data_IF_408252047819
#
_entry.id   IF_408252047819
#
_cell.length_a   1.000
_cell.length_b   1.000
_cell.length_c   1.000
_cell.angle_alpha   90.00
_cell.angle_beta   90.00
_cell.angle_gamma   90.00
#
_symmetry.space_group_name_H-M   'P 1'
#
loop_
_entity.id
_entity.type
_entity.pdbx_description
1 polymer ?
#
# COMPACT_ATOMS: atom_id res chain seq x y z
N UNK A 1 32.29 -25.27 -53.42
CA UNK A 1 31.30 -25.35 -51.99
C UNK A 1 31.65 -24.27 -51.28
N UNK A 2 30.76 -23.52 -51.21
CA UNK A 2 30.12 -22.00 -50.31
C UNK A 2 29.61 -22.94 -48.52
N UNK A 3 30.35 -22.05 -47.74
CA UNK A 3 30.47 -22.26 -46.22
C UNK A 3 29.13 -21.25 -46.25
N UNK A 4 27.69 -21.94 -45.98
CA UNK A 4 26.58 -21.23 -45.36
C UNK A 4 26.66 -20.81 -43.96
N UNK A 5 27.18 -19.85 -43.64
CA UNK A 5 27.15 -19.29 -42.29
C UNK A 5 25.72 -19.13 -41.51
N UNK A 6 25.75 -19.72 -40.54
CA UNK A 6 23.84 -19.41 -39.96
C UNK A 6 24.14 -19.01 -38.95
N UNK A 7 23.53 -17.40 -39.06
CA UNK A 7 23.60 -16.19 -38.53
C UNK A 7 22.41 -16.45 -37.59
N UNK A 8 22.56 -17.34 -36.49
CA UNK A 8 21.76 -17.12 -34.99
C UNK A 8 21.81 -15.46 -34.72
N UNK A 9 20.59 -14.88 -35.05
CA UNK A 9 19.87 -13.86 -34.13
C UNK A 9 18.95 -14.25 -32.99
N UNK A 10 19.60 -13.95 -32.42
CA UNK A 10 19.33 -13.89 -31.01
C UNK A 10 18.49 -12.80 -30.48
N UNK A 11 17.11 -12.91 -30.92
CA UNK A 11 15.77 -11.77 -30.81
C UNK A 11 15.83 -11.82 -29.06
N UNK A 12 16.65 -10.94 -28.44
CA UNK A 12 16.40 -10.54 -26.96
C UNK A 12 14.97 -9.99 -26.48
N UNK A 13 14.12 -10.87 -26.87
CA UNK A 13 12.28 -10.15 -26.54
C UNK A 13 12.95 -9.41 -25.09
N UNK A 14 12.58 -8.21 -24.85
CA UNK A 14 12.76 -7.48 -23.86
C UNK A 14 11.21 -7.45 -23.54
N UNK A 15 10.83 -8.52 -22.28
CA UNK A 15 9.76 -8.61 -21.79
C UNK A 15 9.74 -7.54 -21.09
N UNK A 16 9.32 -6.09 -20.61
CA UNK A 16 9.01 -5.58 -19.64
C UNK A 16 8.74 -6.10 -18.28
N UNK A 17 9.72 -6.19 -17.82
CA UNK A 17 9.61 -7.17 -16.65
C UNK A 17 8.20 -6.09 -15.74
N UNK A 18 7.33 -6.18 -15.47
CA UNK A 18 6.23 -5.95 -14.84
C UNK A 18 6.97 -5.81 -13.27
N UNK A 19 7.51 -5.02 -13.11
CA UNK A 19 7.51 -5.00 -11.28
C UNK A 19 6.46 -5.07 -10.57
N UNK A 20 5.60 -6.40 -10.44
CA UNK A 20 4.65 -6.32 -9.56
C UNK A 20 5.47 -6.25 -8.18
N UNK A 21 4.68 -4.68 -7.91
CA UNK A 21 5.57 -4.03 -6.37
C UNK A 21 4.57 -4.70 -5.27
N UNK A 22 5.91 -5.26 -4.38
CA UNK A 22 5.41 -5.44 -3.15
C UNK A 22 4.92 -4.54 -2.15
N UNK A 23 3.48 -4.68 -1.53
CA UNK A 23 3.26 -3.89 -0.78
C UNK A 23 2.59 -4.20 0.36
N UNK A 24 3.05 -3.51 1.65
CA UNK A 24 2.76 -4.16 3.07
C UNK A 24 1.00 -3.22 2.97
N UNK A 25 0.19 -3.99 2.95
CA UNK A 25 -1.33 -3.14 3.90
C UNK A 25 -1.14 -3.73 5.09
N UNK A 26 -2.06 -2.24 5.54
CA UNK A 26 -2.32 -1.87 7.10
C UNK A 26 -3.74 -1.65 6.89
N UNK A 27 -4.64 -2.51 6.91
CA UNK A 27 -6.19 -1.96 6.72
C UNK A 27 -7.29 -2.19 8.07
N UNK A 28 -8.31 -1.86 8.25
CA UNK A 28 -9.47 -2.38 8.77
C UNK A 28 -11.25 -2.67 8.29
N UNK A 29 -11.93 -3.42 8.54
CA UNK A 29 -12.85 -4.15 8.06
C UNK A 29 -13.63 -3.51 8.50
N UNK A 30 -14.65 -2.66 8.05
CA UNK A 30 -15.30 -2.50 6.67
C UNK A 30 -14.15 -1.41 6.14
N UNK A 31 -14.25 -0.31 6.65
CA UNK A 31 -13.22 0.96 6.32
C UNK A 31 -12.39 1.30 7.47
N UNK A 32 -12.09 2.57 7.36
CA UNK A 32 -11.11 3.11 8.15
C UNK A 32 -12.08 4.38 9.10
N UNK A 33 -13.44 4.20 9.36
CA UNK A 33 -14.16 4.31 10.36
C UNK A 33 -13.84 4.18 11.73
N UNK A 34 -13.76 4.45 13.00
CA UNK A 34 -13.88 3.53 14.15
C UNK A 34 -15.34 4.55 15.19
N UNK A 35 -14.87 3.77 16.11
CA UNK A 35 -16.37 4.52 16.79
C UNK A 35 -15.61 4.34 18.39
N UNK A 36 -15.97 5.52 19.37
CA UNK A 36 -15.77 5.14 20.58
C UNK A 36 -15.99 4.69 21.45
N UNK A 37 -15.13 4.10 22.13
CA UNK A 37 -14.96 2.59 22.67
C UNK A 37 -15.28 1.41 22.42
N UNK A 38 -15.10 1.10 21.00
CA UNK A 38 -15.85 0.02 20.01
C UNK A 38 -14.87 -0.34 19.67
N UNK A 39 -13.78 -1.30 19.79
CA UNK A 39 -12.92 -2.42 18.95
C UNK A 39 -13.25 -1.96 17.93
N UNK A 40 -11.34 -2.04 17.15
CA UNK A 40 -11.56 -2.28 15.68
C UNK A 40 -10.40 -3.32 15.41
N UNK A 41 -10.99 -3.98 14.89
CA UNK A 41 -9.49 -5.16 13.95
C UNK A 41 -8.80 -4.44 13.25
N UNK A 42 -7.37 -4.79 12.91
CA UNK A 42 -6.67 -4.37 11.72
C UNK A 42 -5.84 -5.49 11.64
N UNK A 43 -5.81 -5.27 10.04
CA UNK A 43 -4.68 -6.51 9.41
C UNK A 43 -3.25 -6.06 8.97
N UNK A 44 -2.40 -6.50 9.08
CA UNK A 44 -1.41 -6.44 8.52
C UNK A 44 -0.97 -7.40 7.77
N UNK A 45 -0.43 -7.43 6.11
CA UNK A 45 0.29 -8.38 5.49
C UNK A 45 0.76 -7.75 4.52
N UNK A 46 1.33 -8.53 3.54
CA UNK A 46 2.10 -8.33 2.10
C UNK A 46 1.31 -8.87 0.75
N UNK A 47 0.82 -8.10 0.12
CA UNK A 47 0.41 -8.19 -1.57
C UNK A 47 1.14 -7.11 -2.50
N UNK A 48 0.87 -7.35 -3.51
CA UNK A 48 0.24 -7.03 -4.63
C UNK A 48 -1.18 -6.73 -5.06
N UNK A 49 -1.54 -5.76 -4.98
CA UNK A 49 -2.65 -5.02 -4.66
C UNK A 49 -3.73 -5.46 -5.68
N UNK A 50 -3.36 -4.74 -6.95
CA UNK A 50 -3.80 -4.67 -8.39
C UNK A 50 -4.81 -5.78 -8.60
N UNK A 51 -3.55 -6.91 -8.01
CA UNK A 51 -4.05 -8.43 -8.41
C UNK A 51 -4.74 -9.48 -7.37
N UNK A 52 -5.03 -8.77 -6.39
CA UNK A 52 -5.21 -9.88 -4.87
C UNK A 52 -4.22 -10.76 -4.53
N UNK A 53 -3.02 -10.43 -4.81
CA UNK A 53 -2.11 -11.98 -4.45
C UNK A 53 -1.47 -11.50 -3.04
N UNK A 54 -1.59 -12.19 -1.92
CA UNK A 54 -1.08 -12.41 -0.97
C UNK A 54 0.28 -13.07 -0.93
N UNK A 55 1.01 -12.34 -0.28
CA UNK A 55 2.03 -12.93 0.25
C UNK A 55 2.76 -13.27 1.69
N UNK A 56 3.59 -13.80 2.11
CA UNK A 56 4.31 -13.09 3.10
C UNK A 56 4.51 -12.04 3.54
N UNK A 57 4.12 -12.01 5.39
CA UNK A 57 4.87 -10.73 5.39
C UNK A 57 6.01 -11.10 6.86
N UNK A 58 7.25 -10.64 6.79
CA UNK A 58 8.40 -10.49 7.77
C UNK A 58 7.48 -9.96 9.10
N UNK A 59 7.64 -9.97 10.31
CA UNK A 59 7.53 -9.54 11.61
C UNK A 59 7.56 -8.41 11.40
N UNK A 60 6.86 -6.79 11.70
CA UNK A 60 6.95 -5.46 11.43
C UNK A 60 7.87 -5.24 12.52
N UNK A 61 9.20 -4.68 12.30
CA UNK A 61 9.59 -3.90 13.53
C UNK A 61 8.52 -3.03 14.42
N UNK A 62 8.49 -2.47 14.05
CA UNK A 62 7.57 -0.97 15.04
C UNK A 62 6.39 -1.19 14.59
N UNK A 63 5.42 -1.13 15.38
CA UNK A 63 3.69 -0.71 15.15
C UNK A 63 3.36 0.56 16.71
N UNK A 64 2.48 1.36 15.57
CA UNK A 64 2.03 2.03 17.00
C UNK A 64 0.54 2.88 16.43
N UNK A 65 0.22 3.47 17.20
CA UNK A 65 -1.04 4.23 16.90
C UNK A 65 -1.03 5.60 17.58
N UNK A 66 -1.22 6.57 17.03
CA UNK A 66 -0.46 7.32 17.14
C UNK A 66 -2.11 8.57 17.24
N UNK A 67 -2.34 9.00 18.49
CA UNK A 67 -3.64 9.50 18.89
C UNK A 67 -3.50 11.05 19.07
N UNK A 68 -4.90 11.78 18.91
CA UNK A 68 -5.32 13.13 18.80
C UNK A 68 -4.48 13.98 19.25
N UNK A 69 -4.26 13.25 20.34
CA UNK A 69 -3.27 14.41 21.30
C UNK A 69 -2.15 14.31 20.99
N UNK A 70 -1.52 13.86 20.13
CA UNK A 70 -0.28 13.46 20.01
C UNK A 70 0.82 12.37 21.02
N UNK A 71 -0.23 11.51 21.77
CA UNK A 71 0.56 10.09 22.28
C UNK A 71 0.70 8.88 21.12
N UNK A 72 1.06 8.27 21.58
CA UNK A 72 1.26 7.12 20.85
C UNK A 72 0.61 6.08 22.05
N UNK A 73 0.38 4.94 21.15
CA UNK A 73 0.02 3.20 21.77
C UNK A 73 0.95 2.25 21.08
N UNK A 74 0.97 1.42 21.44
CA UNK A 74 1.75 0.26 21.20
C UNK A 74 0.38 -0.81 21.48
N UNK A 75 -0.16 -1.55 20.58
CA UNK A 75 -1.07 -2.43 20.34
C UNK A 75 -0.33 -3.41 20.15
N UNK A 76 -0.33 -4.95 20.95
CA UNK A 76 0.33 -6.19 20.63
C UNK A 76 -0.52 -6.52 19.50
N UNK A 77 0.41 -7.11 18.51
CA UNK A 77 -0.40 -7.79 17.44
C UNK A 77 -0.08 -9.33 17.60
N UNK A 78 -1.11 -9.91 16.97
CA UNK A 78 -0.93 -11.44 16.63
C UNK A 78 -0.58 -11.77 15.43
N UNK A 79 0.30 -12.93 15.30
CA UNK A 79 0.31 -13.66 14.17
C UNK A 79 -0.85 -14.06 14.00
N UNK A 80 -1.19 -14.21 11.89
CA UNK A 80 -2.47 -14.93 11.56
C UNK A 80 -2.31 -15.33 10.19
N UNK A 81 -3.15 -15.80 9.46
CA UNK A 81 -3.24 -16.17 8.00
C UNK A 81 -3.79 -15.32 7.00
N UNK A 82 -3.48 -15.43 6.23
CA UNK A 82 -4.43 -14.98 4.98
C UNK A 82 -4.48 -16.06 3.86
N UNK A 83 -5.43 -16.24 3.15
CA UNK A 83 -5.33 -17.58 2.12
C UNK A 83 -4.87 -16.74 0.60
N UNK A 84 -4.24 -17.09 0.36
CA UNK A 84 -3.80 -16.23 -1.18
C UNK A 84 -4.65 -17.78 -1.61
N UNK A 85 -5.97 -16.91 -2.64
CA UNK A 85 -6.78 -17.72 -3.48
C UNK A 85 -5.62 -18.11 -4.90
N UNK A 86 -5.16 -17.60 -5.59
CA UNK A 86 -4.01 -17.70 -6.67
C UNK A 86 -3.35 -19.13 -6.21
N UNK A 87 -2.62 -19.09 -5.41
CA UNK A 87 -2.30 -19.99 -4.93
C UNK A 87 -2.26 -21.67 -4.11
N UNK A 88 -3.61 -21.19 -3.67
CA UNK A 88 -4.36 -21.66 -3.17
C UNK A 88 -3.12 -22.14 -1.58
N UNK A 89 -2.83 -21.51 -1.28
CA UNK A 89 -2.28 -21.45 0.21
C UNK A 89 -2.47 -20.14 1.37
N UNK A 90 -2.04 -20.42 2.27
CA UNK A 90 -1.96 -19.80 3.32
C UNK A 90 -0.77 -18.94 3.66
N UNK A 91 -1.12 -17.89 4.01
CA UNK A 91 0.33 -16.37 3.86
C UNK A 91 0.41 -15.84 5.52
N UNK A 92 1.69 -15.75 5.70
CA UNK A 92 1.79 -15.35 7.03
C UNK A 92 1.62 -13.38 7.12
N UNK A 93 0.72 -13.44 7.92
CA UNK A 93 0.33 -11.83 8.23
C UNK A 93 0.17 -11.81 9.81
N UNK A 94 -0.40 -10.65 9.94
CA UNK A 94 -0.34 -10.10 11.49
C UNK A 94 -1.99 -9.47 11.54
N UNK A 95 -2.40 -9.27 12.75
CA UNK A 95 -3.61 -8.58 12.77
C UNK A 95 -3.02 -7.79 14.70
N UNK A 96 -4.08 -6.71 14.54
CA UNK A 96 -3.99 -6.29 16.10
C UNK A 96 -5.34 -5.28 16.20
N UNK A 97 -5.67 -5.14 17.50
CA UNK A 97 -7.20 -5.17 18.02
C UNK A 97 -6.85 -3.28 18.70
N UNK A 98 -7.55 -2.27 17.89
CA UNK A 98 -7.17 -1.21 18.69
C UNK A 98 -9.09 -0.59 19.07
N UNK A 99 -9.18 0.06 20.48
CA UNK A 99 -10.52 0.65 20.59
C UNK A 99 -9.99 2.06 20.81
N UNK A 100 -10.57 2.75 19.93
CA UNK A 100 -10.12 4.51 20.34
C UNK A 100 -11.22 4.95 21.47
N UNK A 101 -10.24 5.76 22.51
CA UNK A 101 -10.83 6.04 23.46
C UNK A 101 -11.36 7.66 23.53
N UNK A 102 -10.91 8.45 22.15
CA UNK A 102 -10.72 9.59 21.75
C UNK A 102 -11.46 10.02 20.94
N UNK A 103 -11.99 11.41 20.60
CA UNK A 103 -12.57 11.51 19.14
C UNK A 103 -11.50 12.35 18.02
N UNK A 104 -11.31 12.20 17.03
CA UNK A 104 -10.06 12.31 16.65
C UNK A 104 -10.22 11.56 15.31
N UNK A 105 -8.54 12.33 14.53
CA UNK A 105 -7.97 11.29 14.08
C UNK A 105 -6.90 10.39 14.24
N UNK A 106 -6.93 9.11 14.63
CA UNK A 106 -5.95 8.84 14.56
C UNK A 106 -4.98 8.33 13.50
N UNK A 107 -4.29 7.68 13.75
CA UNK A 107 -2.82 7.88 12.42
C UNK A 107 -2.18 5.86 12.98
N UNK A 108 -2.42 4.86 12.55
CA UNK A 108 -1.95 3.61 12.44
C UNK A 108 -0.37 3.71 11.75
N UNK A 109 0.47 3.26 12.20
CA UNK A 109 1.69 3.75 11.59
C UNK A 109 2.91 2.04 12.15
N UNK A 110 2.98 1.76 10.86
CA UNK A 110 3.93 0.83 10.86
C UNK A 110 5.45 0.98 10.21
N UNK A 111 6.32 0.43 10.95
CA UNK A 111 7.70 0.16 10.16
C UNK A 111 7.88 -1.40 10.09
N UNK A 112 8.34 -1.61 8.40
CA UNK A 112 9.33 -2.72 8.37
C UNK A 112 10.74 -3.11 8.98
N UNK A 113 11.36 -4.05 9.04
CA UNK A 113 12.67 -3.78 9.21
C UNK A 113 12.87 -4.04 7.29
N UNK A 114 14.54 -4.21 7.72
CA UNK A 114 14.74 -3.74 5.99
C UNK A 114 14.31 -5.62 5.18
N UNK A 115 14.04 -5.52 3.80
CA UNK A 115 13.66 -6.14 3.08
C UNK A 115 13.95 -6.15 1.70
N UNK A 116 14.88 -7.87 1.29
CA UNK A 116 15.53 -7.81 0.25
C UNK A 116 14.65 -8.04 -0.83
N UNK A 117 14.15 -7.06 -1.88
CA UNK A 117 13.14 -7.30 -2.91
C UNK A 117 13.75 -8.04 -3.90
N UNK A 118 12.56 -8.29 -4.94
CA UNK A 118 12.80 -9.32 -6.09
C UNK A 118 13.85 -8.74 -7.12
N UNK A 119 13.72 -7.26 -7.24
CA UNK A 119 14.59 -6.29 -8.30
C UNK A 119 15.86 -6.34 -7.61
N UNK A 120 16.73 -7.01 -6.49
CA UNK A 120 17.67 -7.25 -5.81
C UNK A 120 17.84 -5.73 -5.53
N UNK A 121 17.14 -5.12 -4.51
CA UNK A 121 17.46 -3.86 -3.91
C UNK A 121 16.70 -3.83 -2.42
N UNK A 122 17.18 -3.33 -1.52
CA UNK A 122 16.59 -3.52 0.03
C UNK A 122 15.58 -1.92 0.16
N UNK A 123 14.62 -2.80 0.50
CA UNK A 123 13.01 -1.83 1.14
C UNK A 123 13.04 -1.70 2.53
N UNK A 124 13.16 -0.35 2.92
CA UNK A 124 11.76 -0.11 4.09
C UNK A 124 11.13 0.48 3.91
N UNK A 125 9.99 -0.11 4.46
CA UNK A 125 8.35 0.37 4.28
C UNK A 125 8.08 0.96 5.33
N UNK A 126 7.17 1.89 5.15
CA UNK A 126 6.72 3.23 6.11
C UNK A 126 5.47 3.24 5.92
N UNK A 127 4.13 2.84 6.36
CA UNK A 127 3.16 2.16 6.23
C UNK A 127 2.29 3.18 7.08
N UNK A 128 1.42 3.88 6.95
CA UNK A 128 -0.02 4.45 7.86
C UNK A 128 -0.95 4.06 7.36
N UNK A 129 -1.73 4.05 7.73
CA UNK A 129 -3.66 4.28 7.59
C UNK A 129 -4.58 5.32 8.63
N UNK A 130 -5.26 6.22 8.22
CA UNK A 130 -6.16 6.89 9.21
C UNK A 130 -7.18 6.28 9.93
N UNK A 131 -7.09 6.30 11.27
CA UNK A 131 -8.88 6.13 11.57
C UNK A 131 -9.59 7.47 12.49
N UNK A 132 -10.68 7.62 10.92
CA UNK A 132 -11.12 8.73 11.74
C UNK A 132 -12.69 8.38 12.78
N UNK A 133 -12.57 8.99 13.83
CA UNK A 133 -13.55 8.34 15.41
C UNK A 133 -13.91 10.13 15.36
N UNK A 134 -15.55 10.40 14.91
CA UNK A 134 -16.18 11.13 15.21
C UNK A 134 -15.68 12.87 14.71
N UNK A 135 -14.36 13.60 14.81
CA UNK A 135 -14.14 14.62 14.98
C UNK A 135 -13.30 14.73 14.12
N UNK A 136 -12.57 15.63 13.28
CA UNK A 136 -11.41 16.42 12.67
C UNK A 136 -10.34 16.90 13.03
N UNK A 137 -9.38 16.21 13.16
CA UNK A 137 -7.70 17.22 13.87
C UNK A 137 -8.07 18.43 13.06
N UNK A 138 -7.50 19.47 14.10
CA UNK A 138 -7.44 21.14 12.84
C UNK A 138 -5.99 20.53 12.00
N UNK A 139 -5.72 19.87 12.17
CA UNK A 139 -4.13 20.01 11.20
C UNK A 139 -3.97 18.47 11.24
N UNK A 140 -3.42 17.96 10.14
CA UNK A 140 -2.84 16.85 9.38
C UNK A 140 -2.15 16.00 10.21
N UNK A 141 -2.55 14.43 10.71
CA UNK A 141 -1.41 14.05 11.66
C UNK A 141 -0.35 13.08 10.70
N UNK A 142 0.83 12.97 10.91
CA UNK A 142 1.65 12.33 10.45
C UNK A 142 2.05 11.38 11.57
N UNK A 143 3.10 10.48 11.10
CA UNK A 143 4.25 9.60 11.86
C UNK A 143 5.23 9.84 11.91
N UNK A 144 5.55 10.97 11.74
CA UNK A 144 7.19 11.40 11.56
C UNK A 144 8.27 10.43 10.87
N UNK A 145 8.03 9.79 9.94
CA UNK A 145 8.54 9.18 8.84
C UNK A 145 9.56 9.67 8.42
N UNK A 146 10.78 9.73 8.16
CA UNK A 146 11.79 10.34 6.92
C UNK A 146 11.33 10.29 5.17
N UNK A 147 10.50 9.49 5.33
CA UNK A 147 9.52 9.53 3.88
C UNK A 147 8.48 9.51 4.27
N UNK A 148 7.43 10.68 3.89
CA UNK A 148 5.86 10.48 4.15
C UNK A 148 5.19 11.56 3.54
N UNK A 149 3.76 10.99 2.92
CA UNK A 149 2.84 11.82 2.34
C UNK A 149 1.72 12.16 3.29
N UNK A 150 2.14 14.02 3.52
CA UNK A 150 1.49 15.09 4.05
C UNK A 150 0.18 15.08 3.52
N UNK A 151 -0.80 14.52 3.78
CA UNK A 151 -2.80 14.85 3.07
C UNK A 151 -3.19 16.54 3.64
N UNK A 152 -3.35 16.65 2.28
CA UNK A 152 -4.11 18.44 2.36
C UNK A 152 -5.36 18.08 2.01
N UNK A 153 -5.92 16.91 1.70
CA UNK A 153 -7.29 16.51 1.78
C UNK A 153 -7.67 15.45 2.94
N UNK A 154 -8.42 15.57 3.91
CA UNK A 154 -8.91 14.62 4.45
C UNK A 154 -8.56 13.07 3.80
N UNK A 155 -7.62 12.22 4.81
CA UNK A 155 -7.66 11.21 4.24
C UNK A 155 -9.01 10.09 4.71
N UNK A 156 -9.77 10.24 4.74
CA UNK A 156 -10.98 9.19 4.79
C UNK A 156 -12.46 10.58 4.19
N UNK A 157 -13.58 9.83 3.96
CA UNK A 157 -14.32 10.10 3.73
C UNK A 157 -14.76 10.39 2.21
N UNK A 158 -13.72 9.50 1.72
CA UNK A 158 -13.83 9.31 -0.21
C UNK A 158 -14.78 8.74 -0.30
N UNK A 159 -16.26 9.08 -1.93
CA UNK A 159 -16.38 8.51 -2.32
C UNK A 159 -15.56 8.35 -3.53
N UNK A 160 -16.48 7.26 -4.42
CA UNK A 160 -15.73 6.98 -6.25
C UNK A 160 -15.60 8.52 -6.85
N UNK A 161 -14.98 8.63 -7.25
CA UNK A 161 -13.94 9.78 -8.08
C UNK A 161 -13.52 11.06 -7.11
N UNK A 162 -13.55 10.87 -5.82
CA UNK A 162 -13.02 11.69 -5.03
C UNK A 162 -11.83 12.33 -5.20
N UNK A 163 -11.15 13.28 -4.30
CA UNK A 163 -10.05 13.87 -5.00
C UNK A 163 -9.16 13.70 -3.75
N UNK A 164 -8.14 13.19 -3.84
CA UNK A 164 -6.98 13.19 -2.81
C UNK A 164 -6.11 14.39 -3.37
N UNK A 165 -5.97 15.32 -2.20
CA UNK A 165 -4.53 16.39 -2.76
C UNK A 165 -3.47 15.92 -1.56
N UNK A 166 -2.28 15.45 -1.56
CA UNK A 166 -1.04 15.60 -0.81
C UNK A 166 0.34 15.77 -1.71
N UNK A 167 1.53 16.36 -0.47
CA UNK A 167 2.42 16.45 -0.62
C UNK A 167 3.55 15.32 0.03
N UNK A 168 4.73 14.64 -1.10
CA UNK A 168 5.50 14.02 -0.32
C UNK A 168 6.56 14.74 0.37
N UNK A 169 7.17 14.36 1.22
CA UNK A 169 8.19 15.25 2.13
C UNK A 169 9.06 13.88 2.71
N UNK A 170 10.67 14.35 2.18
CA UNK A 170 11.84 13.35 2.75
C UNK A 170 12.77 13.93 3.54
N UNK A 171 12.94 13.55 4.86
CA UNK A 171 14.13 14.36 5.71
C UNK A 171 13.43 15.73 5.90
N UNK A 172 12.30 15.44 6.29
CA UNK A 172 11.36 16.79 6.64
C UNK A 172 11.54 18.22 5.23
N UNK A 173 11.79 18.41 4.13
CA UNK A 173 11.86 18.85 3.21
C UNK A 173 10.66 17.96 2.14
N UNK A 174 9.87 19.02 1.09
CA UNK A 174 9.40 18.60 0.25
C UNK A 174 9.96 17.96 -0.77
N UNK A 175 9.54 16.57 -1.44
CA UNK A 175 10.45 16.31 -2.40
C UNK A 175 10.27 16.82 -3.61
N UNK A 176 11.24 16.95 -4.33
CA UNK A 176 11.21 18.31 -5.63
C UNK A 176 10.96 17.45 -6.83
N UNK A 177 11.26 15.93 -7.04
CA UNK A 177 11.32 15.51 -8.35
C UNK A 177 10.61 13.83 -7.39
N UNK A 178 9.92 12.77 -8.64
CA UNK A 178 9.39 11.84 -8.35
C UNK A 178 8.18 11.08 -8.98
N UNK A 179 7.94 10.31 -8.38
CA UNK A 179 6.36 9.31 -8.82
C UNK A 179 5.62 9.25 -7.62
N UNK A 180 4.63 9.23 -7.96
CA UNK A 180 3.91 8.31 -7.09
C UNK A 180 3.47 7.06 -7.57
N UNK A 181 2.49 6.08 -6.94
CA UNK A 181 2.10 4.83 -7.59
C UNK A 181 1.20 4.70 -6.67
N UNK A 182 -0.52 4.79 -7.22
CA UNK A 182 -1.89 4.21 -7.17
C UNK A 182 -2.40 3.36 -6.96
N UNK A 183 -2.44 2.69 -6.53
CA UNK A 183 -3.03 1.18 -6.58
C UNK A 183 -4.54 0.79 -5.88
N UNK A 184 -5.40 0.05 -6.90
CA UNK A 184 -6.69 -0.29 -6.06
C UNK A 184 -6.19 -1.57 -5.53
N UNK A 185 -6.77 -1.91 -4.12
CA UNK A 185 -6.62 -3.11 -3.22
C UNK A 185 -7.72 -3.96 -3.79
N UNK A 186 -7.37 -4.87 -4.91
CA UNK A 186 -8.24 -6.31 -4.83
C UNK A 186 -8.68 -7.22 -4.30
N UNK A 187 -9.68 -7.67 -3.84
CA UNK A 187 -9.84 -8.85 -2.67
C UNK A 187 -9.59 -10.20 -3.68
N UNK A 188 -10.09 -9.91 -4.86
CA UNK A 188 -9.65 -11.28 -5.18
C UNK A 188 -8.97 -11.26 -6.41
N UNK A 189 -7.86 -12.82 -6.35
CA UNK A 189 -7.14 -12.44 -7.33
C UNK A 189 -7.71 -12.59 -8.74
N UNK A 190 -6.97 -11.57 -9.43
CA UNK A 190 -7.15 -11.65 -11.07
C UNK A 190 -6.25 -12.20 -12.21
N UNK A 191 -6.58 -13.00 -12.69
CA UNK A 191 -6.41 -13.74 -13.87
C UNK A 191 -6.05 -12.59 -15.20
N UNK A 192 -4.88 -12.90 -15.80
CA UNK A 192 -4.68 -11.80 -17.39
C UNK A 192 -6.22 -11.85 -18.50
N UNK A 193 -6.87 -12.46 -18.05
CA UNK A 193 -8.25 -12.91 -18.89
C UNK A 193 -8.91 -12.02 -18.47
N UNK A 194 -8.74 -11.47 -16.65
CA UNK A 194 -9.99 -11.06 -16.05
C UNK A 194 -9.36 -9.65 -16.10
N UNK A 195 -8.32 -9.36 -16.46
CA UNK A 195 -8.21 -7.67 -16.24
C UNK A 195 -8.85 -6.85 -17.53
N UNK A 196 -9.14 -5.53 -17.08
CA UNK A 196 -9.62 -4.87 -17.92
C UNK A 196 -9.24 -4.70 -19.55
N UNK A 197 -9.64 -5.10 -20.53
CA UNK A 197 -9.41 -4.21 -21.73
C UNK A 197 -9.59 -3.07 -22.04
N UNK A 198 -8.67 -2.34 -22.72
CA UNK A 198 -9.29 -1.46 -24.00
C UNK A 198 -10.04 -1.84 -25.31
N UNK A 199 -10.13 -1.09 -26.57
CA UNK A 199 -10.88 -1.61 -27.63
C UNK A 199 -10.03 -1.97 -28.32
N UNK A 200 -8.46 -2.43 -28.47
CA UNK A 200 -8.12 -2.62 -28.86
C UNK A 200 -7.26 -4.24 -27.71
N UNK A 201 -7.61 -4.55 -27.09
CA UNK A 201 -7.95 -6.02 -26.39
C UNK A 201 -6.31 -5.52 -25.55
N UNK A 202 -6.05 -4.75 -25.43
CA UNK A 202 -4.95 -4.51 -24.59
C UNK A 202 -5.36 -4.37 -23.15
N UNK A 203 -3.88 -5.06 -22.38
CA UNK A 203 -5.10 -4.81 -21.00
C UNK A 203 -4.64 -3.29 -20.32
N UNK A 204 -5.90 -3.28 -19.60
CA UNK A 204 -5.93 -1.52 -19.09
C UNK A 204 -5.67 -1.25 -17.79
N UNK A 205 -4.12 -1.69 -17.19
CA UNK A 205 -3.19 -1.28 -16.66
C UNK A 205 -3.36 -0.17 -15.46
N UNK A 206 -3.85 1.26 -16.30
CA UNK A 206 -4.62 2.32 -15.42
C UNK A 206 -5.44 2.32 -14.49
N UNK A 207 -6.45 0.91 -14.71
CA UNK A 207 -7.81 1.39 -14.39
C UNK A 207 -7.22 0.49 -12.81
N UNK A 208 -6.70 -0.43 -12.17
CA UNK A 208 -6.25 -1.05 -11.34
C UNK A 208 -4.66 0.01 -10.72
N UNK A 209 -3.80 0.49 -11.59
CA UNK A 209 -2.97 1.13 -11.49
C UNK A 209 -2.48 2.07 -11.76
N UNK A 210 -1.82 3.27 -11.03
CA UNK A 210 -1.81 4.71 -12.21
C UNK A 210 -0.66 5.45 -11.15
N UNK A 211 0.22 5.97 -12.23
CA UNK A 211 1.38 6.96 -11.72
C UNK A 211 1.07 8.39 -12.15
N UNK A 212 1.72 9.12 -11.23
CA UNK A 212 1.26 10.36 -11.23
C UNK A 212 2.69 11.08 -10.90
N UNK A 213 3.47 11.67 -11.23
CA UNK A 213 4.63 12.91 -11.54
C UNK A 213 4.51 13.84 -10.16
N UNK A 214 5.26 13.74 -9.02
CA UNK A 214 5.31 15.34 -8.38
C UNK A 214 5.60 16.52 -9.19
N UNK A 215 5.34 17.64 -8.38
CA UNK A 215 5.37 18.97 -8.85
C UNK A 215 6.51 19.32 -8.18
N UNK A 216 7.74 20.25 -8.47
CA UNK A 216 8.60 20.72 -8.03
C UNK A 216 8.72 21.32 -6.26
N UNK A 217 7.25 21.25 -6.01
CA UNK A 217 7.36 20.94 -4.49
C UNK A 217 6.87 19.92 -4.04
N UNK A 218 6.83 18.54 -4.72
CA UNK A 218 6.37 17.81 -3.79
C UNK A 218 4.50 17.43 -3.66
N UNK A 219 3.89 18.09 -4.64
CA UNK A 219 2.71 17.97 -4.42
C UNK A 219 2.04 17.20 -5.77
N UNK A 220 0.98 16.14 -5.52
CA UNK A 220 0.16 15.97 -6.05
C UNK A 220 -1.37 15.44 -6.10
N UNK A 221 -2.18 14.81 -7.16
CA UNK A 221 -3.74 14.79 -6.81
C UNK A 221 -3.66 13.85 -7.60
N UNK A 222 -4.43 12.95 -7.34
CA UNK A 222 -5.04 11.91 -7.58
C UNK A 222 -6.77 11.70 -7.22
N UNK A 223 -7.19 10.89 -7.90
CA UNK A 223 -8.40 10.61 -8.26
C UNK A 223 -8.91 8.73 -7.79
N UNK A 224 -10.16 8.14 -6.89
CA UNK A 224 -10.02 6.85 -6.84
C UNK A 224 -11.32 6.23 -7.60
N UNK A 225 -10.96 5.74 -8.73
CA UNK A 225 -12.14 4.98 -9.66
C UNK A 225 -13.08 4.16 -8.63
N UNK A 226 -12.36 3.37 -8.08
CA UNK A 226 -13.62 2.07 -7.20
C UNK A 226 -13.55 1.93 -5.68
N UNK A 227 -14.65 1.91 -5.30
CA UNK A 227 -14.85 1.95 -3.85
C UNK A 227 -13.87 1.08 -3.30
N UNK A 228 -13.61 0.87 -2.14
CA UNK A 228 -12.85 0.14 -1.34
C UNK A 228 -10.94 0.71 -1.08
N UNK A 229 -10.11 -0.21 -0.68
CA UNK A 229 -9.02 -0.04 -0.42
C UNK A 229 -8.14 0.88 -1.86
N UNK A 230 -7.50 1.71 -1.40
CA UNK A 230 -6.46 2.01 -2.18
C UNK A 230 -5.00 2.05 -1.27
N UNK A 231 -4.00 2.45 -1.99
CA UNK A 231 -2.36 2.67 -1.41
C UNK A 231 -1.89 3.79 -2.60
N UNK A 232 -1.46 4.69 -1.42
CA UNK A 232 -0.90 6.07 -2.41
C UNK A 232 0.62 5.41 -1.89
N UNK A 233 1.36 5.36 -3.10
CA UNK A 233 2.92 4.60 -3.12
C UNK A 233 4.13 5.68 -3.52
N UNK A 234 5.14 5.93 -2.96
CA UNK A 234 6.03 6.70 -2.94
C UNK A 234 7.37 5.91 -2.45
N UNK A 235 7.99 5.71 -3.49
CA UNK A 235 9.72 4.72 -3.47
C UNK A 235 10.99 6.36 -3.43
N UNK A 236 11.48 6.11 -2.79
CA UNK A 236 12.80 7.29 -3.07
C UNK A 236 14.25 6.49 -2.55
N UNK A 237 15.24 6.76 -3.45
CA UNK A 237 16.73 5.90 -3.03
C UNK A 237 16.72 6.46 -2.20
N UNK A 238 17.67 5.98 -0.66
CA UNK A 238 18.40 6.12 0.01
C UNK A 238 19.66 5.70 0.62
N UNK A 239 20.20 5.71 -0.33
CA UNK A 239 21.53 5.21 -0.51
C UNK A 239 21.73 3.91 -1.22
N UNK A 240 22.55 3.18 -0.27
CA UNK A 240 23.02 1.83 -0.51
C UNK A 240 22.88 1.34 1.17
N UNK A 241 22.46 -0.44 1.30
CA UNK A 241 22.23 -1.05 2.33
C UNK A 241 23.09 -2.50 2.01
N UNK A 242 23.67 -3.04 3.04
CA UNK A 242 24.02 -4.33 3.37
C UNK A 242 23.35 -5.23 4.24
N UNK A 243 23.37 -6.16 3.09
CA UNK A 243 22.28 -7.08 3.10
C UNK A 243 22.52 -8.54 3.31
N UNK A 244 22.93 -9.34 4.13
CA UNK A 244 24.13 -10.46 4.56
C UNK A 244 25.39 -9.99 4.15
N UNK A 245 25.67 -10.24 3.48
CA UNK A 245 27.69 -10.23 2.82
C UNK A 245 27.41 -8.93 1.10
N UNK A 246 26.52 -8.36 1.07
CA UNK A 246 26.33 -7.82 -0.15
C UNK A 246 25.70 -6.25 -0.13
N UNK A 247 26.13 -5.52 -0.76
CA UNK A 247 25.23 -4.30 -0.91
C UNK A 247 24.53 -3.98 -2.12
N UNK A 248 23.21 -3.77 -1.18
CA UNK A 248 22.08 -3.44 -2.91
C UNK A 248 22.18 -1.68 -2.60
N UNK A 249 21.35 -1.80 -3.41
CA UNK A 249 20.83 0.07 -3.14
C UNK A 249 19.28 -0.02 -2.35
N UNK A 250 19.35 0.49 -1.83
CA UNK A 250 18.29 0.98 -0.59
C UNK A 250 17.29 2.17 -1.07
N UNK A 251 15.88 1.50 -0.73
CA UNK A 251 14.85 2.27 -0.98
C UNK A 251 14.17 2.58 0.91
N UNK A 252 13.47 3.62 0.54
CA UNK A 252 12.41 3.76 1.46
C UNK A 252 11.31 3.87 0.50
N UNK A 253 10.14 3.12 0.87
CA UNK A 253 8.60 3.31 0.39
C UNK A 253 7.72 3.41 1.41
N UNK A 254 7.20 4.42 1.67
CA UNK A 254 6.15 4.84 2.05
C UNK A 254 4.63 4.54 1.55
N UNK A 255 4.13 3.95 1.92
CA UNK A 255 2.48 3.73 1.51
C UNK A 255 1.51 3.93 2.60
N UNK A 256 0.72 5.18 2.05
CA UNK A 256 -0.67 5.80 2.59
C UNK A 256 -1.78 4.83 2.49
N UNK A 257 -2.41 3.98 3.23
CA UNK A 257 -3.69 3.55 2.74
C UNK A 257 -5.02 4.45 2.56
N UNK A 258 -5.76 4.03 2.08
CA UNK A 258 -7.39 5.00 1.99
C UNK A 258 -8.63 4.69 1.42
N UNK A 259 -9.24 4.37 2.07
CA UNK A 259 -11.01 3.85 2.13
C UNK A 259 -11.70 4.84 1.12
N UNK A 260 -12.15 4.22 -0.06
CA UNK A 260 -13.64 4.80 -0.52
C UNK A 260 -14.35 4.14 -0.60
N UNK A 261 -15.48 4.87 -0.32
CA UNK A 261 -16.94 4.30 0.13
C UNK A 261 -17.87 4.28 -1.19
N UNK A 262 -18.77 3.30 -1.28
CA UNK A 262 -19.92 2.78 -2.56
C UNK A 262 -20.74 3.73 -2.06
N UNK A 263 -21.61 4.44 -3.10
CA UNK A 263 -22.81 5.16 -2.72
C UNK A 263 -24.06 4.38 -2.92
N UNK A 264 -23.49 2.67 -2.96
CA UNK A 264 -24.90 1.75 -2.24
C UNK A 264 -23.94 1.12 -1.72
N UNK A 265 -25.15 0.40 -0.37
CA UNK A 265 -24.77 -0.57 0.51
C UNK A 265 -23.94 -1.65 -0.29
N UNK A 266 -22.64 -1.75 -0.61
CA UNK A 266 -21.94 -2.59 -1.33
C UNK A 266 -22.03 -4.17 -0.19
N UNK A 267 -21.59 -5.23 -0.74
CA UNK A 267 -21.72 -6.60 -0.11
C UNK A 267 -20.03 -6.56 0.47
N UNK A 268 -20.07 -6.54 1.99
CA UNK A 268 -18.14 -6.49 2.03
C UNK A 268 -16.94 -7.79 1.62
N UNK A 269 -16.66 -6.88 0.11
CA UNK A 269 -15.51 -7.68 -0.85
C UNK A 269 -14.74 -8.18 0.13
N UNK A 270 -14.70 -7.79 1.10
CA UNK A 270 -13.13 -8.47 2.14
C UNK A 270 -13.19 -9.76 2.95
N UNK A 271 -14.99 -9.90 2.60
CA UNK A 271 -15.02 -10.81 4.14
C UNK A 271 -13.70 -12.37 3.39
N UNK A 272 -13.38 -12.55 2.12
CA UNK A 272 -12.39 -13.04 1.55
C UNK A 272 -10.87 -12.90 1.95
N UNK A 273 -10.70 -12.13 2.90
CA UNK A 273 -9.41 -11.46 3.33
C UNK A 273 -9.28 -11.71 4.92
N UNK A 274 -10.36 -12.33 5.36
CA UNK A 274 -10.28 -12.59 6.95
C UNK A 274 -9.47 -14.05 7.01
N UNK A 275 -8.81 -13.65 8.08
CA UNK A 275 -8.52 -15.22 8.62
C UNK A 275 -8.99 -16.28 9.06
N UNK A 276 -9.51 -17.18 8.38
CA UNK A 276 -10.43 -18.02 8.64
C UNK A 276 -10.42 -18.77 9.93
N UNK A 277 -11.67 -18.06 10.64
CA UNK A 277 -11.86 -18.95 11.99
C UNK A 277 -11.81 -20.54 11.82
N UNK A 278 -10.37 -21.12 12.75
CA UNK A 278 -10.80 -22.48 12.46
C UNK A 278 -11.70 -22.86 13.22
#
# INVERSE_FOLDING_TARGET
>A
MPFLGLIFLFIFLFFPEISFGYKIFLISLPDNYGALKKEKTFYVGAAEPAFGLILDLKTPKNLYVLLPNGTTEKPTFLKTEFFDRSLNTKRVGYNFKFTPNNEGDHLVCLESDYTLLRDKTVGKFLVKTPLHVLKENKEPTLCGFDLEIKPYTRPYGFKKHGVFWGQVWYQNKPLSSGEIEVEYFSPVFLREEDLPKDSYGQINYPYLKNKVRLSKNGFFVVSFENPGWWVITVKVRSGEKTYGNQKYPFYLIHHLWIYVFSDKKEQNTYEYFEPRSN
#
